data_IF_335538008679
#
_entry.id   IF_335538008679
#
_cell.length_a   1.000
_cell.length_b   1.000
_cell.length_c   1.000
_cell.angle_alpha   90.00
_cell.angle_beta   90.00
_cell.angle_gamma   90.00
#
_symmetry.space_group_name_H-M   'P 1'
#
loop_
_entity.id
_entity.type
_entity.pdbx_description
1 polymer ?
#
# COMPACT_ATOMS: atom_id res chain seq x y z
N UNK A 1 -7.68 -6.82 -4.12
CA UNK A 1 -6.50 -6.25 -4.01
C UNK A 1 -6.30 -4.77 -3.45
N UNK A 2 -5.14 -4.63 -3.05
CA UNK A 2 -5.24 -3.03 -2.35
C UNK A 2 -4.30 -2.22 -3.45
N UNK A 3 -5.18 -1.32 -3.22
CA UNK A 3 -4.50 0.32 -3.92
C UNK A 3 -4.14 1.07 -2.79
N UNK A 4 -2.74 1.92 -3.03
CA UNK A 4 -2.28 2.57 -2.34
C UNK A 4 -2.17 3.83 -3.03
N UNK A 5 -2.85 4.79 -2.11
CA UNK A 5 -2.62 6.00 -2.46
C UNK A 5 -1.19 6.80 -2.07
N UNK A 6 -0.25 7.82 -3.07
CA UNK A 6 0.81 8.13 -2.58
C UNK A 6 0.32 9.64 -2.75
N UNK A 7 1.46 10.40 -1.77
CA UNK A 7 1.52 11.92 -1.27
C UNK A 7 1.38 13.17 -2.69
N UNK A 8 1.93 12.56 -3.34
CA UNK A 8 1.94 13.03 -5.13
C UNK A 8 0.78 12.96 -6.00
N UNK A 9 -0.34 12.15 -5.37
CA UNK A 9 -1.85 11.80 -6.28
C UNK A 9 -1.45 10.71 -6.60
N UNK A 10 -0.44 10.02 -6.96
CA UNK A 10 0.02 8.40 -7.47
C UNK A 10 -0.65 7.39 -7.11
N UNK A 11 -0.70 6.03 -7.99
CA UNK A 11 -1.06 5.44 -7.28
C UNK A 11 -0.25 4.10 -7.56
N UNK A 12 -0.03 3.05 -6.66
CA UNK A 12 0.32 1.69 -6.93
C UNK A 12 -0.98 0.39 -6.68
N UNK A 13 -0.80 -0.32 -7.33
CA UNK A 13 -1.61 -1.84 -6.94
C UNK A 13 -0.85 -2.83 -6.22
N UNK A 14 -1.43 -3.87 -5.43
CA UNK A 14 -0.45 -4.68 -4.59
C UNK A 14 -1.22 -5.66 -4.42
N UNK A 15 -0.71 -7.60 -4.70
CA UNK A 15 -1.65 -7.99 -4.30
C UNK A 15 -1.63 -8.20 -2.18
N UNK A 16 -2.79 -8.48 -2.28
CA UNK A 16 -3.29 -8.07 -0.78
C UNK A 16 -2.36 -8.89 0.30
N UNK A 17 -1.88 -10.51 -0.35
CA UNK A 17 -1.34 -11.23 0.62
C UNK A 17 0.32 -10.64 0.83
N UNK A 18 0.90 -9.67 0.48
CA UNK A 18 1.97 -8.65 0.30
C UNK A 18 2.25 -7.84 1.49
N UNK A 19 1.17 -6.99 1.77
CA UNK A 19 0.60 -5.79 2.54
C UNK A 19 0.48 -6.45 3.90
N UNK A 20 1.25 -5.66 4.58
CA UNK A 20 1.76 -6.37 6.44
C UNK A 20 1.32 -5.70 6.78
N UNK A 21 1.52 -4.38 7.03
CA UNK A 21 0.92 -3.53 8.08
C UNK A 21 0.68 -2.18 7.23
N UNK A 22 -0.29 -1.17 7.82
CA UNK A 22 -0.68 0.28 7.99
C UNK A 22 -0.58 0.91 8.74
N UNK A 23 0.39 1.74 9.68
CA UNK A 23 0.32 2.45 10.71
C UNK A 23 0.94 3.94 11.01
N UNK A 24 0.69 4.86 11.46
CA UNK A 24 1.85 6.10 11.70
C UNK A 24 2.97 6.13 12.05
N UNK A 25 3.50 6.53 11.59
CA UNK A 25 4.89 6.15 12.44
C UNK A 25 5.48 7.65 13.00
N UNK A 26 6.61 8.08 13.60
CA UNK A 26 6.63 8.89 15.26
C UNK A 26 6.32 10.49 14.42
N UNK A 27 6.48 10.41 13.11
CA UNK A 27 5.97 11.62 12.54
C UNK A 27 4.87 11.82 11.77
N UNK A 28 4.06 10.82 12.57
CA UNK A 28 2.59 11.26 12.03
C UNK A 28 2.17 11.00 10.42
N UNK A 29 3.10 10.49 9.70
CA UNK A 29 3.44 10.18 8.62
C UNK A 29 2.14 8.43 8.52
N UNK A 30 0.98 8.94 7.28
CA UNK A 30 0.60 7.56 7.08
C UNK A 30 1.44 6.55 6.53
N UNK A 31 2.31 5.30 7.26
CA UNK A 31 3.05 4.39 6.49
C UNK A 31 2.49 3.35 5.64
N UNK A 32 2.89 2.78 4.58
CA UNK A 32 2.03 1.20 4.41
C UNK A 32 3.89 0.18 4.26
N UNK A 33 3.62 -0.89 4.99
CA UNK A 33 5.01 -2.07 4.98
C UNK A 33 4.58 -3.40 3.80
N UNK A 34 5.14 -3.66 3.05
CA UNK A 34 4.56 -4.51 1.87
C UNK A 34 6.25 -5.45 1.98
N UNK A 35 5.52 -6.56 1.30
CA UNK A 35 6.83 -7.33 1.00
C UNK A 35 7.70 -7.14 -0.45
N UNK A 36 8.74 -6.83 -0.95
CA UNK A 36 9.78 -7.15 -1.94
C UNK A 36 9.29 -7.96 -2.93
N UNK A 37 9.18 -7.12 -4.30
CA UNK A 37 8.92 -8.18 -5.32
C UNK A 37 9.57 -9.29 -5.84
N UNK A 38 11.10 -9.18 -5.10
CA UNK A 38 12.16 -10.22 -5.01
C UNK A 38 11.99 -11.41 -3.62
N UNK A 39 10.83 -11.02 -2.77
CA UNK A 39 10.88 -11.73 -1.51
C UNK A 39 11.85 -11.76 -0.58
N UNK A 40 12.99 -10.85 -0.55
CA UNK A 40 14.04 -10.61 -0.02
C UNK A 40 13.68 -9.87 1.33
N UNK A 41 12.37 -9.64 1.80
CA UNK A 41 12.11 -8.74 2.96
C UNK A 41 11.01 -7.91 2.90
N UNK A 42 10.83 -7.01 3.76
CA UNK A 42 9.61 -5.75 4.01
C UNK A 42 10.19 -5.14 3.46
N UNK A 43 9.87 -3.64 3.23
CA UNK A 43 9.81 -2.68 2.69
C UNK A 43 9.20 -1.65 3.14
N UNK A 44 9.04 -0.29 3.58
CA UNK A 44 8.20 0.84 4.16
C UNK A 44 8.02 1.91 3.47
N UNK A 45 6.76 2.63 2.56
CA UNK A 45 6.73 3.69 1.88
C UNK A 45 5.51 4.37 2.40
N UNK A 46 5.87 5.56 2.45
CA UNK A 46 4.57 6.81 2.78
C UNK A 46 2.99 6.75 1.66
N UNK A 47 2.28 6.50 2.28
CA UNK A 47 1.11 6.85 1.58
C UNK A 47 -0.49 7.66 2.39
N UNK A 48 -0.63 8.60 1.42
CA UNK A 48 -1.92 9.56 1.67
C UNK A 48 -3.16 8.39 2.55
N UNK A 49 -3.34 7.24 1.65
CA UNK A 49 -4.27 6.68 1.45
C UNK A 49 -4.21 5.03 1.25
N UNK A 50 -5.59 4.34 1.63
CA UNK A 50 -5.28 3.30 0.62
C UNK A 50 -7.04 2.62 0.72
N UNK A 51 -6.81 1.78 -0.16
CA UNK A 51 -8.57 1.71 -1.22
C UNK A 51 -7.86 -0.44 -0.92
N UNK A 52 -9.25 -1.03 -0.38
CA UNK A 52 -9.44 -2.97 -0.60
C UNK A 52 -10.48 -2.75 -1.80
N UNK A 53 -9.66 -3.46 -2.71
CA UNK A 53 -10.37 -3.43 -3.99
C UNK A 53 -11.62 -4.53 -4.36
N UNK A 54 -12.52 -4.75 -4.75
CA UNK A 54 -13.51 -5.72 -4.55
C UNK A 54 -12.92 -6.84 -5.72
N UNK A 55 -12.95 -8.36 -5.45
CA UNK A 55 -12.60 -9.04 -7.12
C UNK A 55 -13.36 -8.85 -8.59
N UNK A 56 -12.83 -8.63 -9.09
CA UNK A 56 -13.66 -8.93 -10.38
C UNK A 56 -14.77 -6.91 -10.59
N UNK A 57 -13.99 -6.22 -10.00
CA UNK A 57 -14.80 -4.67 -10.28
C UNK A 57 -13.59 -4.11 -11.27
N UNK A 58 -13.99 -3.29 -12.24
CA UNK A 58 -12.99 -2.38 -12.85
C UNK A 58 -13.55 -0.98 -12.16
N UNK A 59 -12.71 0.37 -11.88
CA UNK A 59 -12.75 0.79 -11.22
C UNK A 59 -12.17 2.31 -12.32
N UNK A 60 -13.12 2.62 -12.44
CA UNK A 60 -12.83 4.07 -13.46
C UNK A 60 -12.24 5.59 -12.57
#
# INVERSE_FOLDING_TARGET
MIKYLYPDGSHCYRALHTAHAVFRNADGKLIARAEKADGSGKYEFEIAGFELLSPGIVYD
#
